data_IF_323089864629
#
_entry.id   IF_323089864629
#
_cell.length_a   1.000
_cell.length_b   1.000
_cell.length_c   1.000
_cell.angle_alpha   90.00
_cell.angle_beta   90.00
_cell.angle_gamma   90.00
#
_symmetry.space_group_name_H-M   'P 1'
#
loop_
_entity.id
_entity.type
_entity.pdbx_description
1 polymer ?
#
# COMPACT_ATOMS: atom_id res chain seq x y z
N UNK A 1 -23.82 21.56 44.85
CA UNK A 1 -22.86 23.03 44.88
C UNK A 1 -22.56 23.22 43.60
N UNK A 2 -22.47 24.54 42.82
CA UNK A 2 -21.97 24.63 41.63
C UNK A 2 -20.69 24.13 41.45
N UNK A 3 -20.12 23.00 40.48
CA UNK A 3 -18.86 22.70 40.82
C UNK A 3 -17.53 24.06 40.61
N UNK A 4 -18.16 24.76 39.92
CA UNK A 4 -17.30 26.58 39.71
C UNK A 4 -17.00 26.73 41.56
N UNK A 5 -17.87 26.82 42.62
CA UNK A 5 -17.38 27.40 43.58
C UNK A 5 -16.92 26.04 44.56
N UNK A 6 -16.79 25.27 44.39
CA UNK A 6 -16.10 23.87 44.77
C UNK A 6 -14.52 24.52 44.18
N UNK A 7 -14.43 24.25 42.73
CA UNK A 7 -13.02 24.91 42.33
C UNK A 7 -12.49 26.03 42.41
N UNK A 8 -13.28 27.07 42.91
CA UNK A 8 -13.15 28.48 43.28
C UNK A 8 -12.09 28.17 44.75
N UNK A 9 -12.74 27.39 45.53
CA UNK A 9 -12.83 27.36 47.13
C UNK A 9 -11.38 26.43 47.10
N UNK A 10 -11.20 25.31 46.48
CA UNK A 10 -9.64 24.84 46.36
C UNK A 10 -8.66 25.72 45.56
N UNK A 11 -8.89 26.44 44.77
CA UNK A 11 -8.03 27.58 44.38
C UNK A 11 -7.55 28.48 45.64
N UNK A 12 -8.16 28.81 46.40
CA UNK A 12 -7.86 29.53 47.61
C UNK A 12 -7.31 29.08 48.86
N UNK A 13 -6.71 27.86 48.46
CA UNK A 13 -6.36 26.84 49.64
C UNK A 13 -4.63 27.55 49.68
N UNK A 14 -4.12 28.02 51.38
CA UNK A 14 -2.94 28.06 50.79
C UNK A 14 -1.69 27.01 50.68
N UNK A 15 -1.85 25.65 51.61
CA UNK A 15 -0.75 24.33 51.07
C UNK A 15 -1.70 23.81 49.72
N UNK A 16 -0.59 23.32 49.28
CA UNK A 16 -0.14 22.95 47.55
C UNK A 16 -0.14 21.25 48.06
N UNK A 17 -0.51 20.82 49.34
CA UNK A 17 -0.47 19.42 49.29
C UNK A 17 -2.04 19.06 49.46
N UNK A 18 -3.07 20.35 50.41
CA UNK A 18 -4.62 20.17 50.19
C UNK A 18 -5.24 20.63 48.91
N UNK A 19 -4.41 21.44 48.07
CA UNK A 19 -4.67 21.60 46.82
C UNK A 19 -5.11 20.44 45.68
N UNK A 20 -3.90 19.74 45.48
CA UNK A 20 -3.92 18.54 44.87
C UNK A 20 -4.13 17.28 45.19
N UNK A 21 -4.70 17.19 46.70
CA UNK A 21 -5.32 16.09 47.07
C UNK A 21 -6.90 16.53 47.04
N UNK A 22 -7.27 17.60 47.47
CA UNK A 22 -8.54 17.93 47.06
C UNK A 22 -9.48 17.98 45.74
N UNK A 23 -7.90 18.55 44.71
CA UNK A 23 -8.63 18.33 43.50
C UNK A 23 -8.77 17.06 43.00
N UNK A 24 -7.86 16.16 43.26
CA UNK A 24 -8.05 14.52 42.60
C UNK A 24 -8.98 14.14 43.25
N UNK A 25 -9.64 14.22 44.57
CA UNK A 25 -10.52 14.10 45.54
C UNK A 25 -12.05 14.39 44.44
N UNK A 26 -11.86 15.27 44.18
CA UNK A 26 -13.02 15.92 43.19
C UNK A 26 -13.14 14.99 41.78
N UNK A 27 -12.13 15.24 41.14
CA UNK A 27 -11.55 14.67 39.86
C UNK A 27 -12.58 13.35 39.93
N UNK A 28 -11.87 12.39 41.09
CA UNK A 28 -12.10 10.79 40.87
C UNK A 28 -13.34 10.89 41.07
N UNK A 29 -13.90 12.01 42.36
CA UNK A 29 -15.84 11.45 41.84
C UNK A 29 -16.40 11.89 41.30
N UNK A 30 -16.51 12.73 40.31
CA UNK A 30 -16.60 13.47 38.84
C UNK A 30 -16.72 12.05 37.96
N UNK A 31 -15.37 11.43 38.01
CA UNK A 31 -15.93 10.60 37.06
C UNK A 31 -16.43 9.14 37.46
N UNK A 32 -16.49 9.17 38.59
CA UNK A 32 -17.48 7.87 39.25
C UNK A 32 -18.87 8.17 38.62
N UNK A 33 -19.21 9.32 38.82
CA UNK A 33 -20.60 10.29 39.12
C UNK A 33 -20.60 10.30 37.56
N UNK A 34 -19.90 9.87 36.30
CA UNK A 34 -19.88 10.12 35.07
C UNK A 34 -20.72 11.55 34.31
N UNK A 35 -20.21 12.42 35.18
CA UNK A 35 -20.77 13.50 35.05
C UNK A 35 -20.06 14.42 33.94
N UNK A 36 -20.32 14.65 32.84
CA UNK A 36 -19.29 15.28 31.82
C UNK A 36 -19.54 16.57 31.66
N UNK A 37 -20.50 17.29 32.12
CA UNK A 37 -20.07 18.96 32.40
C UNK A 37 -19.47 19.07 33.57
N UNK A 38 -19.52 18.50 34.41
CA UNK A 38 -18.84 18.76 35.93
C UNK A 38 -17.20 18.68 35.33
N UNK A 39 -16.82 17.48 34.58
CA UNK A 39 -15.57 17.23 33.94
C UNK A 39 -14.97 18.40 32.98
N UNK A 40 -15.64 18.88 32.19
CA UNK A 40 -15.78 20.00 30.98
C UNK A 40 -15.59 20.95 32.12
N UNK A 41 -16.24 21.67 32.82
CA UNK A 41 -16.07 22.84 33.82
C UNK A 41 -14.76 22.51 34.90
N UNK A 42 -14.15 21.06 35.38
CA UNK A 42 -12.76 20.72 36.03
C UNK A 42 -11.84 21.60 34.83
N UNK A 43 -11.77 20.72 33.58
CA UNK A 43 -10.93 20.64 32.77
C UNK A 43 -10.60 22.62 32.38
N UNK A 44 -11.72 23.23 32.21
CA UNK A 44 -11.78 24.52 31.20
C UNK A 44 -10.97 24.94 32.89
N UNK A 45 -11.27 24.78 33.87
CA UNK A 45 -10.67 25.33 35.58
C UNK A 45 -9.17 25.39 35.34
N UNK A 46 -8.78 23.92 35.46
CA UNK A 46 -7.33 23.24 35.39
C UNK A 46 -6.18 24.23 34.35
N UNK A 47 -6.91 23.55 32.92
CA UNK A 47 -6.38 24.65 31.76
C UNK A 47 -6.44 26.76 32.08
N UNK A 48 -6.87 26.63 32.56
CA UNK A 48 -6.67 28.82 32.77
C UNK A 48 -5.65 28.61 33.00
N UNK A 49 -4.88 29.78 32.33
CA UNK A 49 -3.58 30.76 33.31
C UNK A 49 -3.59 31.15 34.23
N UNK A 50 -4.39 31.45 35.25
CA UNK A 50 -4.63 31.69 36.64
C UNK A 50 -4.51 30.33 37.34
N UNK A 51 -4.34 29.89 36.96
CA UNK A 51 -4.01 27.95 37.65
C UNK A 51 -2.13 27.23 37.60
N UNK A 52 -1.49 27.97 38.80
CA UNK A 52 -0.54 27.39 38.34
C UNK A 52 0.08 25.99 38.00
N UNK A 53 0.90 25.81 37.16
CA UNK A 53 1.46 24.67 36.51
C UNK A 53 2.03 23.38 37.37
N UNK A 54 1.92 23.89 38.73
CA UNK A 54 2.29 22.75 39.77
C UNK A 54 1.32 22.08 40.06
N UNK A 55 0.09 22.68 40.27
CA UNK A 55 -0.76 22.05 40.81
C UNK A 55 -1.93 21.56 39.44
N UNK A 56 -2.01 22.34 38.03
CA UNK A 56 -2.33 21.68 36.93
C UNK A 56 -1.76 20.46 36.28
N UNK A 57 -0.56 20.20 35.95
CA UNK A 57 0.23 19.26 35.75
C UNK A 57 -0.44 17.75 35.98
N UNK A 58 0.11 17.35 37.61
CA UNK A 58 -0.42 16.19 38.24
C UNK A 58 -1.94 15.91 37.73
N UNK A 59 -2.55 16.37 37.99
CA UNK A 59 -4.63 16.83 37.69
C UNK A 59 -4.55 16.00 35.90
N UNK A 60 -3.91 16.76 35.14
CA UNK A 60 -4.12 16.32 33.69
C UNK A 60 -3.65 15.08 33.44
N UNK A 61 -2.39 14.77 34.14
CA UNK A 61 -1.85 13.22 34.14
C UNK A 61 -2.50 12.36 34.60
N UNK A 62 -3.17 12.52 35.17
CA UNK A 62 -4.24 11.68 36.43
C UNK A 62 -5.80 12.00 35.69
N UNK A 63 -6.28 13.05 34.87
CA UNK A 63 -7.13 13.04 34.20
C UNK A 63 -6.88 12.17 32.78
N UNK A 64 -5.90 12.22 32.13
CA UNK A 64 -5.49 11.57 31.28
C UNK A 64 -5.39 10.34 30.71
N UNK A 65 -4.21 9.43 32.19
CA UNK A 65 -5.06 8.15 32.82
C UNK A 65 -5.83 7.73 33.10
N UNK A 66 -7.04 8.43 33.68
CA UNK A 66 -8.79 7.51 33.84
C UNK A 66 -9.76 7.90 32.77
N UNK A 67 -9.73 8.83 31.56
CA UNK A 67 -10.07 9.05 30.40
C UNK A 67 -10.33 7.91 29.62
N UNK A 68 -9.58 6.87 29.71
CA UNK A 68 -10.13 5.68 29.14
C UNK A 68 -10.87 4.42 30.25
N UNK A 69 -11.35 5.04 31.27
CA UNK A 69 -12.45 4.51 32.00
C UNK A 69 -13.74 4.68 31.61
N UNK A 70 -13.97 5.74 30.92
CA UNK A 70 -15.14 6.43 30.51
C UNK A 70 -15.72 5.84 29.31
N UNK A 71 -16.81 5.86 28.58
CA UNK A 71 -17.08 5.31 27.27
C UNK A 71 -16.80 6.14 26.18
N UNK A 72 -16.31 5.37 25.06
CA UNK A 72 -16.01 5.93 24.04
C UNK A 72 -16.82 7.32 23.52
N UNK A 73 -17.49 7.43 23.29
CA UNK A 73 -18.42 8.64 23.34
C UNK A 73 -18.21 9.79 24.06
N UNK A 74 -18.40 9.53 25.48
CA UNK A 74 -17.50 10.42 26.87
C UNK A 74 -16.25 10.66 26.24
N UNK A 75 -15.39 9.81 26.13
CA UNK A 75 -14.06 10.02 25.98
C UNK A 75 -13.37 11.26 24.78
N UNK A 76 -14.31 11.18 23.47
CA UNK A 76 -14.01 11.79 22.37
C UNK A 76 -14.59 12.94 22.73
N UNK A 77 -16.08 13.35 23.57
CA UNK A 77 -16.25 14.44 23.86
C UNK A 77 -15.50 15.65 24.83
N UNK A 78 -15.18 14.61 25.83
CA UNK A 78 -14.46 15.59 26.95
C UNK A 78 -13.28 15.30 26.57
N UNK A 79 -12.14 14.67 25.47
CA UNK A 79 -10.66 14.93 25.43
C UNK A 79 -10.63 15.65 24.05
N UNK A 80 -11.67 15.75 23.18
CA UNK A 80 -11.61 17.18 22.45
C UNK A 80 -11.68 18.66 23.35
N UNK A 81 -12.59 18.54 24.02
CA UNK A 81 -13.08 19.82 24.80
C UNK A 81 -11.46 19.92 25.42
N UNK A 82 -11.03 19.20 26.12
CA UNK A 82 -9.29 19.17 26.78
C UNK A 82 -8.53 19.78 25.37
N UNK A 83 -8.49 19.12 24.55
CA UNK A 83 -7.39 19.80 23.48
C UNK A 83 -8.12 21.19 23.37
N UNK A 84 -8.63 21.21 23.22
CA UNK A 84 -9.77 23.12 22.96
C UNK A 84 -9.32 23.80 23.98
N UNK A 85 -9.38 23.47 25.04
CA UNK A 85 -9.03 24.12 26.32
C UNK A 85 -7.12 24.45 26.44
N UNK A 86 -6.36 23.43 26.22
CA UNK A 86 -5.51 23.63 26.58
C UNK A 86 -4.63 24.02 25.09
N UNK A 87 -4.87 24.61 23.74
CA UNK A 87 -4.58 24.94 23.38
C UNK A 87 -3.40 25.95 23.37
N UNK A 88 -3.41 26.82 24.44
CA UNK A 88 -2.66 28.23 24.49
C UNK A 88 -1.46 27.68 25.49
N UNK A 89 -1.54 26.88 25.98
CA UNK A 89 -0.52 25.92 26.92
C UNK A 89 -0.33 23.98 26.18
N UNK A 90 -0.08 24.29 25.16
CA UNK A 90 0.38 22.79 24.77
C UNK A 90 1.52 22.20 25.04
N UNK A 91 2.58 22.88 24.94
CA UNK A 91 4.17 22.83 25.65
C UNK A 91 4.22 22.39 27.09
N UNK A 92 3.13 22.63 28.18
CA UNK A 92 2.76 22.86 29.77
C UNK A 92 2.58 21.46 29.89
N UNK A 93 1.39 20.54 28.83
CA UNK A 93 0.92 19.28 28.96
C UNK A 93 0.82 18.33 28.09
N UNK A 94 2.36 18.42 27.19
CA UNK A 94 2.69 17.26 26.21
C UNK A 94 2.19 16.14 26.81
N UNK A 95 3.23 15.51 27.34
CA UNK A 95 2.41 14.51 28.14
C UNK A 95 1.01 13.79 28.03
N UNK A 96 0.36 14.13 28.73
CA UNK A 96 -0.84 14.26 29.21
C UNK A 96 -1.67 14.21 27.96
N UNK A 97 -1.39 15.11 26.98
CA UNK A 97 -2.01 15.37 25.54
C UNK A 97 -1.54 14.40 24.58
N UNK A 98 -0.56 13.54 24.55
CA UNK A 98 -0.29 12.47 23.87
C UNK A 98 -0.74 11.23 24.39
N UNK A 99 -1.26 10.91 25.47
CA UNK A 99 -1.81 10.07 25.63
C UNK A 99 -3.56 9.85 25.63
N UNK A 100 -3.94 10.91 25.89
CA UNK A 100 -5.75 11.65 24.96
C UNK A 100 -5.56 11.33 23.20
N UNK A 101 -4.82 12.04 22.81
CA UNK A 101 -4.73 11.74 21.58
C UNK A 101 -4.69 10.80 20.92
N UNK A 102 -3.57 9.69 21.54
CA UNK A 102 -3.62 8.44 21.05
C UNK A 102 -4.96 7.81 20.87
N UNK A 103 -5.63 7.88 22.64
CA UNK A 103 -6.68 6.85 22.59
C UNK A 103 -7.95 7.83 22.36
N UNK A 104 -8.21 8.93 21.40
CA UNK A 104 -8.96 9.40 20.67
C UNK A 104 -8.79 8.87 19.27
N UNK A 105 -7.79 9.01 18.98
CA UNK A 105 -7.56 8.23 17.68
C UNK A 105 -7.85 6.84 17.46
N UNK A 106 -7.43 6.11 18.28
CA UNK A 106 -7.69 4.84 18.25
C UNK A 106 -9.79 4.59 18.01
N UNK A 107 -10.37 5.11 19.03
CA UNK A 107 -11.82 5.20 18.98
C UNK A 107 -11.71 5.69 18.04
N UNK A 108 -11.77 7.02 17.05
CA UNK A 108 -11.84 7.40 15.85
C UNK A 108 -11.74 6.10 14.91
N UNK A 109 -10.71 5.68 14.69
CA UNK A 109 -10.33 4.62 14.08
C UNK A 109 -11.41 3.21 13.59
N UNK A 110 -11.71 2.75 15.11
CA UNK A 110 -12.41 2.05 15.32
C UNK A 110 -13.95 2.53 14.81
N UNK A 111 -14.39 3.99 15.03
CA UNK A 111 -15.55 4.26 14.18
C UNK A 111 -15.23 4.33 12.91
N UNK A 112 -14.88 4.15 12.02
CA UNK A 112 -14.28 4.41 10.62
C UNK A 112 -14.26 5.91 10.43
N UNK A 113 -13.84 6.86 11.13
CA UNK A 113 -13.48 8.13 10.92
C UNK A 113 -11.85 8.50 10.62
N UNK A 114 -11.35 7.89 9.82
CA UNK A 114 -9.75 8.17 9.34
C UNK A 114 -9.15 9.48 9.65
N UNK A 115 -9.75 10.41 8.66
CA UNK A 115 -9.54 11.45 8.68
C UNK A 115 -9.57 12.07 10.14
N UNK A 116 -10.47 12.32 10.97
CA UNK A 116 -10.53 12.79 12.54
C UNK A 116 -9.18 11.94 13.26
N UNK A 117 -9.19 10.84 13.09
CA UNK A 117 -8.24 10.04 13.97
C UNK A 117 -6.80 10.40 13.37
N UNK A 118 -6.64 11.06 12.02
CA UNK A 118 -5.38 11.39 11.82
C UNK A 118 -4.95 12.69 11.96
N UNK A 119 -5.92 13.28 11.81
CA UNK A 119 -5.96 15.31 12.50
C UNK A 119 -5.52 14.70 14.26
N UNK A 120 -6.20 13.79 15.00
CA UNK A 120 -5.67 13.66 16.09
C UNK A 120 -4.26 13.15 16.65
N UNK A 121 -3.64 12.49 15.87
CA UNK A 121 -2.58 11.99 15.85
C UNK A 121 -1.32 13.06 15.17
N UNK A 122 -1.82 13.63 14.07
CA UNK A 122 -0.70 15.06 13.87
C UNK A 122 -0.86 16.45 14.67
N UNK A 123 -1.76 16.42 15.63
CA UNK A 123 -1.63 17.00 16.76
C UNK A 123 -0.36 16.90 18.13
N UNK A 124 -0.15 15.76 18.22
CA UNK A 124 1.13 15.03 19.01
C UNK A 124 2.44 15.51 17.67
N UNK A 125 3.26 17.14 18.78
CA UNK A 125 4.36 17.33 18.54
C UNK A 125 5.80 16.76 18.91
N UNK A 126 5.65 15.34 18.63
CA UNK A 126 7.19 15.30 18.76
C UNK A 126 8.14 15.61 17.88
N UNK A 127 9.24 16.03 18.30
CA UNK A 127 10.30 16.10 17.56
C UNK A 127 10.98 15.16 17.51
N UNK A 128 12.13 14.75 16.58
CA UNK A 128 13.04 13.57 16.33
C UNK A 128 14.51 14.42 17.43
N UNK A 129 14.77 13.53 18.24
CA UNK A 129 15.94 13.58 18.55
C UNK A 129 17.17 13.02 17.96
N UNK A 130 18.46 13.61 17.63
CA UNK A 130 19.67 13.46 17.20
C UNK A 130 20.42 12.14 18.09
N UNK A 131 20.68 11.12 17.42
CA UNK A 131 21.03 10.15 17.69
C UNK A 131 20.40 9.14 18.60
N UNK A 132 19.13 9.68 18.38
CA UNK A 132 18.25 8.43 19.00
C UNK A 132 17.40 7.93 17.94
N UNK A 133 16.63 6.67 18.16
CA UNK A 133 16.22 5.49 17.45
C UNK A 133 14.57 6.73 16.98
N UNK A 134 14.47 6.87 18.01
CA UNK A 134 12.59 7.95 17.17
C UNK A 134 11.91 6.98 17.19
N UNK A 135 11.52 5.56 17.50
CA UNK A 135 10.59 4.86 17.14
C UNK A 135 9.21 4.91 17.35
N UNK A 136 9.12 5.49 18.52
CA UNK A 136 7.80 6.40 18.85
C UNK A 136 7.22 7.74 17.25
N UNK A 137 8.20 8.08 17.24
CA UNK A 137 7.61 9.22 16.07
C UNK A 137 7.32 8.53 15.12
N UNK A 138 8.45 7.73 14.73
CA UNK A 138 8.34 6.62 13.14
C UNK A 138 7.07 5.71 13.32
N UNK A 139 6.65 5.59 14.59
CA UNK A 139 5.11 4.65 14.98
C UNK A 139 4.25 5.79 14.55
N UNK A 140 4.06 6.69 15.19
CA UNK A 140 2.79 7.83 14.66
C UNK A 140 2.67 8.38 13.34
N UNK A 141 3.84 8.01 12.74
CA UNK A 141 4.32 9.02 11.00
C UNK A 141 3.55 7.27 10.26
N UNK A 142 3.88 6.51 10.35
CA UNK A 142 3.20 5.28 9.57
C UNK A 142 1.58 5.46 10.08
N UNK A 143 1.34 4.98 11.25
CA UNK A 143 -0.13 5.10 11.60
C UNK A 143 -0.81 6.52 10.82
N UNK A 144 -0.25 7.43 10.77
CA UNK A 144 -0.96 8.23 9.88
C UNK A 144 -1.08 8.26 8.19
N UNK A 145 -0.44 7.55 8.15
CA UNK A 145 -0.25 6.87 6.38
C UNK A 145 -0.95 5.91 6.48
N UNK A 146 -1.16 5.00 6.96
CA UNK A 146 -2.24 4.13 6.96
C UNK A 146 -3.82 4.47 7.25
N UNK A 147 -3.80 5.79 8.32
CA UNK A 147 -5.17 5.87 8.67
C UNK A 147 -5.51 6.69 6.81
N UNK A 148 -4.57 7.65 6.26
CA UNK A 148 -4.91 8.41 4.81
C UNK A 148 -4.71 7.39 3.99
N UNK A 149 -4.19 6.28 3.58
CA UNK A 149 -4.56 5.06 2.99
C UNK A 149 -5.91 4.52 3.16
N UNK A 150 -6.40 4.66 3.89
CA UNK A 150 -7.90 3.94 4.54
C UNK A 150 -8.97 4.89 3.88
N UNK A 151 -8.53 6.28 4.19
CA UNK A 151 -9.29 7.61 3.06
C UNK A 151 -9.36 7.56 2.07
N UNK A 152 -8.31 6.81 1.33
CA UNK A 152 -7.92 7.11 0.00
C UNK A 152 -6.80 8.35 -0.68
N UNK A 153 -6.27 8.83 0.68
CA UNK A 153 -5.77 10.16 0.22
C UNK A 153 -4.32 9.69 0.80
N UNK A 154 -3.61 9.42 -0.87
CA UNK A 154 -2.49 8.97 -1.03
C UNK A 154 -1.44 9.76 -0.89
N UNK A 155 -1.85 10.70 -1.20
CA UNK A 155 -0.63 12.15 -1.32
C UNK A 155 -0.28 12.66 0.41
N UNK A 156 -0.96 12.85 1.08
CA UNK A 156 -0.47 12.86 2.61
C UNK A 156 -0.11 11.89 3.66
N UNK A 157 -0.45 10.21 2.82
CA UNK A 157 -0.05 9.41 3.13
C UNK A 157 1.27 9.36 3.25
N UNK A 158 1.73 9.82 1.47
CA UNK A 158 3.53 9.88 0.80
C UNK A 158 4.18 10.94 1.97
N UNK A 159 3.88 11.70 2.00
CA UNK A 159 4.07 12.76 3.32
C UNK A 159 4.35 12.53 4.15
N UNK A 160 3.80 11.49 4.67
CA UNK A 160 4.13 11.20 6.20
C UNK A 160 5.12 10.08 5.95
N UNK A 161 4.84 9.45 5.51
CA UNK A 161 5.47 8.13 5.40
C UNK A 161 7.33 8.35 4.30
N UNK A 162 7.37 9.68 4.02
CA UNK A 162 8.94 10.58 3.69
C UNK A 162 9.51 10.64 4.65
N UNK A 163 8.79 11.10 5.98
CA UNK A 163 9.11 11.56 7.33
C UNK A 163 9.81 10.77 7.96
N UNK A 164 9.18 9.22 7.66
CA UNK A 164 9.16 8.08 8.50
C UNK A 164 10.80 7.17 7.52
N UNK A 165 11.06 7.44 6.39
CA UNK A 165 12.08 7.17 5.64
C UNK A 165 12.91 7.24 6.15
N UNK A 166 13.72 8.12 6.85
CA UNK A 166 15.16 8.46 7.51
C UNK A 166 15.14 7.32 9.14
N UNK A 167 13.95 7.82 9.77
CA UNK A 167 13.81 7.12 11.06
C UNK A 167 13.75 5.54 10.88
N UNK A 168 13.35 4.67 10.31
CA UNK A 168 12.64 3.45 9.85
C UNK A 168 14.17 2.96 9.22
N UNK A 169 15.23 3.21 9.44
CA UNK A 169 16.88 2.54 9.07
C UNK A 169 17.47 2.05 10.50
N UNK A 170 16.89 2.55 11.30
CA UNK A 170 17.71 2.44 12.78
C UNK A 170 16.58 1.97 13.73
N UNK A 171 15.50 1.30 12.92
CA UNK A 171 14.60 0.60 13.90
C UNK A 171 14.65 -0.49 13.38
N UNK A 172 14.52 -1.73 14.98
CA UNK A 172 14.75 -2.61 14.92
C UNK A 172 13.73 -3.42 15.07
N UNK A 173 12.34 -2.92 15.43
CA UNK A 173 10.86 -3.48 15.83
C UNK A 173 10.16 -3.88 14.22
N UNK A 174 10.38 -5.40 14.32
CA UNK A 174 9.96 -5.88 12.73
C UNK A 174 8.60 -5.76 12.31
N UNK A 175 7.80 -5.70 13.25
CA UNK A 175 5.76 -5.05 13.29
C UNK A 175 5.90 -3.17 12.47
N UNK A 176 6.69 -2.67 13.27
CA UNK A 176 6.58 -1.52 12.33
C UNK A 176 7.35 -1.38 11.36
N UNK A 177 8.48 -2.38 11.20
CA UNK A 177 9.04 -2.39 9.84
C UNK A 177 8.03 -2.64 8.74
N UNK A 178 7.34 -4.23 9.06
CA UNK A 178 6.34 -4.36 8.16
C UNK A 178 5.16 -3.32 7.99
N UNK A 179 4.57 -2.38 9.05
CA UNK A 179 3.80 -1.99 8.45
C UNK A 179 3.97 -0.39 7.80
N UNK A 180 5.84 0.09 7.91
CA UNK A 180 5.83 1.00 6.76
C UNK A 180 6.23 0.49 5.28
N UNK A 181 6.71 -0.54 5.07
CA UNK A 181 6.80 -1.76 3.97
C UNK A 181 5.43 -1.62 3.67
N UNK A 182 4.15 -2.32 4.03
CA UNK A 182 2.86 -2.33 3.56
C UNK A 182 2.43 -1.15 2.88
N UNK A 183 2.82 0.06 3.64
CA UNK A 183 2.43 1.32 3.46
C UNK A 183 2.64 1.96 1.71
N UNK A 184 4.47 1.40 1.76
CA UNK A 184 5.06 2.09 0.77
C UNK A 184 4.61 1.14 -0.60
N UNK A 185 4.58 -0.01 -0.24
CA UNK A 185 3.46 -0.81 -1.17
C UNK A 185 2.47 -0.26 -1.47
N UNK A 186 1.40 0.14 -0.95
CA UNK A 186 0.58 0.75 -1.05
C UNK A 186 0.52 2.12 -2.40
N UNK A 187 1.30 3.10 -1.73
CA UNK A 187 1.67 4.40 -2.33
C UNK A 187 2.30 3.94 -3.68
N UNK A 188 3.41 3.09 -4.07
CA UNK A 188 4.17 2.49 -5.01
C UNK A 188 2.78 2.51 -6.29
N UNK A 189 1.87 1.02 -5.72
CA UNK A 189 0.60 1.02 -6.37
C UNK A 189 0.06 2.16 -6.89
N UNK A 190 -0.67 3.30 -5.72
CA UNK A 190 -1.47 3.94 -6.32
C UNK A 190 -0.85 5.11 -7.01
N UNK A 191 0.61 5.14 -7.15
CA UNK A 191 1.18 6.20 -7.85
C UNK A 191 1.90 5.44 -9.26
N UNK A 192 1.32 4.53 -9.29
CA UNK A 192 0.93 3.63 -10.50
C UNK A 192 3.03 3.27 -10.91
N UNK A 193 3.55 3.14 -9.99
CA UNK A 193 4.85 2.84 -9.41
C UNK A 193 4.65 1.43 -9.59
N UNK A 194 4.00 0.19 -10.65
CA UNK A 194 3.18 -0.96 -10.40
C UNK A 194 4.65 -2.03 -10.34
N UNK A 195 5.63 -1.71 -11.14
CA UNK A 195 6.78 -2.69 -10.87
C UNK A 195 7.31 -2.81 -9.63
N UNK A 196 7.85 -1.74 -8.79
CA UNK A 196 8.30 -1.31 -7.94
C UNK A 196 7.45 -1.88 -6.43
N UNK A 197 6.29 -1.37 -6.60
CA UNK A 197 5.14 -2.16 -5.68
C UNK A 197 4.90 -3.74 -5.78
N UNK A 198 5.28 -4.22 -6.76
CA UNK A 198 5.15 -5.66 -7.17
C UNK A 198 5.91 -6.86 -6.10
N UNK A 199 7.34 -5.74 -6.21
CA UNK A 199 8.81 -6.28 -5.92
C UNK A 199 8.31 -6.23 -4.60
N UNK A 200 8.25 -5.05 -3.98
CA UNK A 200 7.76 -4.81 -2.85
C UNK A 200 6.47 -5.80 -2.04
N UNK A 201 5.59 -5.79 -2.77
CA UNK A 201 4.39 -6.71 -2.46
C UNK A 201 5.07 -8.22 -2.34
N UNK A 202 5.80 -8.59 -3.15
CA UNK A 202 6.30 -10.10 -3.21
C UNK A 202 7.56 -10.10 -2.32
N UNK A 203 8.52 -9.13 -1.93
CA UNK A 203 9.00 -9.27 -0.38
C UNK A 203 8.19 -9.51 1.20
N UNK A 204 6.97 -8.87 0.89
CA UNK A 204 5.86 -9.22 2.03
C UNK A 204 5.61 -9.91 2.02
N UNK A 205 4.90 -10.99 1.02
CA UNK A 205 4.68 -11.99 0.87
C UNK A 205 5.90 -13.22 1.63
N UNK A 206 6.79 -12.86 1.72
CA UNK A 206 7.99 -13.73 2.69
C UNK A 206 7.57 -13.39 3.92
N UNK A 207 7.17 -12.74 4.23
CA UNK A 207 6.92 -11.91 6.13
C UNK A 207 5.68 -12.16 6.33
N UNK A 208 4.88 -12.18 5.56
CA UNK A 208 3.29 -12.20 5.65
C UNK A 208 3.01 -13.50 6.77
N UNK A 209 1.85 -13.28 7.20
CA UNK A 209 1.19 -14.58 7.85
C UNK A 209 0.36 -15.50 7.03
N UNK A 210 0.26 -16.53 7.06
CA UNK A 210 -0.01 -17.77 6.07
C UNK A 210 -1.55 -17.44 5.57
N UNK A 211 -2.30 -16.43 6.23
CA UNK A 211 -3.81 -16.31 5.46
C UNK A 211 -3.51 -14.65 4.88
N UNK A 212 -2.46 -14.20 4.95
CA UNK A 212 -2.34 -12.75 4.27
C UNK A 212 -1.18 -12.89 3.06
N UNK A 213 -0.40 -14.10 2.68
CA UNK A 213 0.69 -14.84 1.89
C UNK A 213 -0.17 -14.48 0.82
N UNK A 214 -1.55 -15.35 0.50
CA UNK A 214 -2.35 -15.34 -1.26
C UNK A 214 -2.58 -13.72 -1.67
N UNK A 215 -2.66 -12.98 -0.36
CA UNK A 215 -3.62 -11.53 -0.46
C UNK A 215 -2.44 -11.02 -1.00
N UNK A 216 -0.91 -10.81 -0.24
CA UNK A 216 0.44 -10.21 -1.00
C UNK A 216 0.68 -10.73 -2.46
N UNK A 217 0.54 -12.38 -2.89
CA UNK A 217 1.02 -12.34 -4.15
C UNK A 217 0.13 -12.05 -4.97
N UNK A 218 -1.71 -12.13 -4.61
CA UNK A 218 -1.86 -11.41 -5.97
C UNK A 218 -1.98 -10.08 -6.22
N UNK A 219 -1.58 -9.19 -4.94
CA UNK A 219 -0.69 -7.76 -5.41
C UNK A 219 0.05 -7.63 -6.10
N UNK A 220 1.36 -8.58 -5.91
CA UNK A 220 2.72 -8.63 -6.61
C UNK A 220 2.35 -8.69 -7.95
N UNK A 221 1.41 -9.62 -8.12
CA UNK A 221 0.83 -10.28 -9.94
C UNK A 221 0.45 -9.08 -10.32
N UNK A 222 -1.06 -8.45 -9.81
CA UNK A 222 -1.98 -7.41 -10.43
C UNK A 222 -0.58 -6.40 -10.74
N UNK A 223 0.32 -5.68 -9.59
CA UNK A 223 1.44 -4.67 -9.59
C UNK A 223 2.11 -4.98 -10.95
N UNK A 224 2.94 -6.23 -11.41
CA UNK A 224 3.63 -7.17 -12.24
C UNK A 224 2.64 -7.00 -13.91
N UNK A 225 1.34 -7.66 -13.53
CA UNK A 225 1.37 -7.26 -14.95
C UNK A 225 0.47 -6.17 -15.52
N UNK A 226 0.06 -4.80 -14.24
CA UNK A 226 -0.19 -3.36 -14.99
C UNK A 226 1.12 -2.81 -15.06
N UNK A 227 2.14 -3.21 -14.94
CA UNK A 227 3.68 -3.09 -14.79
C UNK A 227 4.15 -2.56 -16.39
N UNK A 228 4.69 -1.45 -16.97
CA UNK A 228 4.75 -1.35 -18.54
C UNK A 228 6.11 -2.25 -18.71
N UNK A 229 5.49 -2.59 -20.19
CA UNK A 229 6.55 -3.84 -20.81
C UNK A 229 8.26 -3.54 -21.06
N UNK A 230 8.89 -4.42 -20.49
CA UNK A 230 10.34 -4.10 -20.67
C UNK A 230 11.25 -5.26 -19.92
N UNK A 231 12.51 -5.20 -19.53
CA UNK A 231 13.26 -6.35 -19.09
C UNK A 231 13.34 -7.06 -17.52
N UNK A 232 12.72 -5.74 -16.85
CA UNK A 232 12.62 -5.88 -15.61
C UNK A 232 11.12 -6.38 -15.29
N UNK A 233 10.46 -6.01 -15.92
CA UNK A 233 9.15 -6.91 -15.85
C UNK A 233 8.92 -8.18 -15.93
N UNK A 234 9.59 -8.61 -17.11
CA UNK A 234 9.53 -9.91 -17.62
C UNK A 234 10.20 -10.82 -16.73
N UNK A 235 11.35 -10.54 -15.81
CA UNK A 235 12.12 -10.99 -15.05
C UNK A 235 11.28 -11.01 -13.82
N UNK A 236 10.81 -10.04 -13.52
CA UNK A 236 9.45 -10.33 -12.17
C UNK A 236 8.67 -11.12 -12.54
N UNK A 237 7.80 -11.01 -14.19
CA UNK A 237 6.74 -12.08 -14.37
C UNK A 237 7.30 -13.70 -14.20
N UNK A 238 8.13 -13.65 -14.29
CA UNK A 238 9.26 -15.09 -14.05
C UNK A 238 9.72 -15.24 -13.00
N UNK A 239 9.76 -14.89 -12.12
CA UNK A 239 9.68 -14.95 -10.61
C UNK A 239 8.34 -15.56 -9.80
N UNK A 240 7.02 -14.72 -10.61
CA UNK A 240 5.84 -14.76 -9.66
C UNK A 240 5.63 -16.49 -10.96
N UNK A 241 5.62 -16.46 -11.65
CA UNK A 241 5.28 -17.50 -12.53
C UNK A 241 5.79 -19.02 -11.92
N UNK A 242 7.25 -18.79 -11.39
CA UNK A 242 8.01 -19.75 -10.50
C UNK A 242 7.83 -20.45 -9.20
N UNK A 243 7.23 -18.99 -8.41
CA UNK A 243 6.76 -19.54 -7.25
C UNK A 243 5.56 -20.33 -7.22
N UNK A 244 5.50 -21.43 -6.59
CA UNK A 244 4.40 -22.35 -6.43
C UNK A 244 3.24 -21.61 -5.58
N UNK A 245 3.69 -21.08 -5.15
CA UNK A 245 2.55 -20.17 -3.83
C UNK A 245 1.75 -19.42 -4.84
N UNK A 246 2.14 -19.07 -5.96
CA UNK A 246 1.15 -18.83 -6.68
C UNK A 246 0.21 -19.18 -8.02
N UNK A 247 0.56 -20.59 -7.29
CA UNK A 247 -0.38 -21.43 -8.43
C UNK A 247 -1.88 -21.52 -7.72
N UNK A 248 -1.94 -21.56 -6.24
CA UNK A 248 -3.00 -21.15 -6.09
C UNK A 248 -3.99 -19.61 -5.70
N UNK A 249 -3.53 -18.90 -6.16
CA UNK A 249 -4.41 -17.61 -6.63
C UNK A 249 -4.69 -17.65 -7.37
N UNK A 250 -5.88 -16.53 -7.71
CA UNK A 250 -7.38 -16.77 -8.71
C UNK A 250 -6.55 -16.17 -10.16
N UNK A 251 -5.33 -15.15 -10.12
CA UNK A 251 -4.89 -15.01 -11.33
C UNK A 251 -4.10 -15.52 -11.46
N UNK A 252 -3.89 -16.70 -10.67
CA UNK A 252 -2.71 -17.30 -11.73
C UNK A 252 -2.35 -17.83 -13.25
N UNK A 253 -3.88 -18.05 -13.31
CA UNK A 253 -4.07 -18.12 -15.39
C UNK A 253 -3.64 -17.26 -15.82
N UNK A 254 -4.05 -16.04 -15.59
CA UNK A 254 -3.99 -14.33 -16.16
C UNK A 254 -2.40 -14.48 -16.29
N UNK A 255 -1.51 -14.37 -14.92
CA UNK A 255 -0.38 -14.49 -15.34
C UNK A 255 0.36 -15.74 -16.19
N UNK A 256 0.34 -16.62 -16.08
CA UNK A 256 0.94 -17.78 -16.59
C UNK A 256 0.70 -17.32 -18.59
N UNK A 257 -0.71 -16.49 -18.77
CA UNK A 257 0.11 -16.82 -20.25
C UNK A 257 -0.12 -15.19 -20.50
N UNK A 258 -0.40 -14.46 -19.47
CA UNK A 258 0.86 -13.12 -20.07
C UNK A 258 2.75 -13.20 -19.55
N UNK A 259 2.75 -13.98 -18.98
CA UNK A 259 4.40 -14.81 -18.71
C UNK A 259 4.86 -15.85 -20.56
N UNK A 260 4.13 -16.27 -20.58
CA UNK A 260 4.00 -17.17 -21.78
C UNK A 260 3.80 -16.17 -23.19
N UNK A 261 3.97 -14.67 -23.05
CA UNK A 261 2.85 -13.95 -24.07
C UNK A 261 1.86 -14.84 -24.95
N UNK A 262 1.09 -15.18 -24.28
CA UNK A 262 -0.04 -15.58 -25.05
C UNK A 262 -1.06 -14.21 -25.40
N UNK A 263 -1.82 -14.21 -26.31
CA UNK A 263 -3.07 -13.48 -26.63
C UNK A 263 -4.30 -13.97 -25.59
N UNK A 264 -4.24 -12.19 -24.90
CA UNK A 264 -4.82 -12.52 -23.92
C UNK A 264 -6.57 -11.75 -24.33
N UNK A 265 -7.83 -12.33 -24.62
CA UNK A 265 -8.66 -12.24 -24.81
C UNK A 265 -9.78 -11.34 -23.27
N UNK A 266 -11.23 -10.73 -24.39
CA UNK A 266 -11.50 -10.02 -23.71
C UNK A 266 -12.26 -10.43 -22.23
N UNK A 267 -12.94 -11.32 -22.56
CA UNK A 267 -13.36 -12.46 -21.54
C UNK A 267 -12.45 -12.08 -20.00
N UNK A 268 -11.23 -12.86 -20.22
CA UNK A 268 -10.12 -13.01 -19.57
C UNK A 268 -10.07 -11.75 -18.81
N UNK A 269 -9.54 -10.79 -19.31
CA UNK A 269 -9.46 -9.34 -18.94
C UNK A 269 -10.36 -8.39 -18.53
N UNK A 270 -11.39 -9.10 -18.36
CA UNK A 270 -12.90 -8.59 -17.75
C UNK A 270 -12.74 -9.18 -16.19
N UNK A 271 -12.56 -10.73 -15.80
CA UNK A 271 -12.56 -11.46 -15.04
C UNK A 271 -11.12 -11.12 -14.39
N UNK A 272 -9.82 -10.77 -14.85
CA UNK A 272 -8.83 -9.96 -14.56
C UNK A 272 -9.18 -8.73 -13.90
N UNK A 273 -10.07 -7.66 -14.16
CA UNK A 273 -10.12 -6.37 -14.35
C UNK A 273 -11.33 -6.05 -12.17
N UNK A 274 -11.36 -7.60 -12.60
CA UNK A 274 -12.66 -7.36 -11.34
C UNK A 274 -11.91 -7.70 -10.13
N UNK A 275 -10.57 -8.01 -10.11
CA UNK A 275 -9.69 -8.38 -8.64
C UNK A 275 -8.68 -7.11 -8.79
N UNK A 276 -8.52 -6.12 -10.02
CA UNK A 276 -8.11 -5.11 -9.72
C UNK A 276 -8.75 -4.14 -8.46
N UNK A 277 -7.88 -3.10 -8.15
CA UNK A 277 -8.64 -2.17 -7.12
C UNK A 277 -9.26 -0.94 -7.81
N UNK A 278 -9.83 -0.05 -7.31
CA UNK A 278 -10.34 1.38 -7.94
C UNK A 278 -9.91 2.21 -9.00
N UNK A 279 -8.23 2.38 -8.16
CA UNK A 279 -7.25 3.25 -8.31
C UNK A 279 -6.74 3.06 -9.57
N UNK A 280 -6.39 1.21 -9.54
CA UNK A 280 -5.93 0.77 -10.90
C UNK A 280 -6.29 0.95 -12.29
N UNK A 281 -7.91 0.69 -11.93
CA UNK A 281 -9.21 1.29 -13.21
C UNK A 281 -8.96 2.47 -13.20
N UNK A 282 -8.39 3.33 -12.16
CA UNK A 282 -8.43 4.90 -12.56
C UNK A 282 -8.66 5.23 -14.71
N UNK A 283 -9.36 5.86 -15.36
CA UNK A 283 -9.10 6.40 -16.13
C UNK A 283 -8.33 7.45 -16.56
N UNK A 284 -7.92 7.46 -17.72
CA UNK A 284 -7.08 8.67 -18.07
C UNK A 284 -7.90 9.80 -18.94
N UNK A 285 -7.37 10.64 -19.58
CA UNK A 285 -8.39 11.69 -20.24
C UNK A 285 -8.77 10.93 -21.40
N UNK A 286 -8.35 9.98 -22.69
CA UNK A 286 -8.47 9.24 -23.51
C UNK A 286 -9.69 8.22 -23.26
N UNK A 287 -10.19 8.11 -21.87
CA UNK A 287 -11.32 7.26 -21.56
C UNK A 287 -10.93 5.37 -21.25
N UNK A 288 -9.51 5.52 -21.56
CA UNK A 288 -8.67 4.21 -21.70
C UNK A 288 -7.85 4.48 -19.77
N UNK A 289 -8.03 2.89 -19.45
CA UNK A 289 -6.78 2.62 -18.01
C UNK A 289 -5.84 1.90 -18.28
N UNK A 290 -4.97 1.78 -17.12
CA UNK A 290 -3.60 1.76 -17.56
C UNK A 290 -3.60 0.19 -17.99
N UNK A 291 -5.04 -0.75 -17.17
CA UNK A 291 -4.78 -2.34 -18.21
C UNK A 291 -4.76 -2.55 -19.27
N UNK A 292 -6.10 -1.82 -19.77
CA UNK A 292 -6.47 -1.70 -21.36
C UNK A 292 -4.96 -1.31 -21.98
N UNK A 293 -4.11 0.14 -21.73
CA UNK A 293 -3.05 -0.14 -22.35
C UNK A 293 -2.38 -1.01 -22.70
N UNK A 294 -1.83 -1.79 -20.84
CA UNK A 294 -0.90 -2.52 -21.07
C UNK A 294 -1.75 -4.11 -21.69
N UNK A 295 -2.62 -4.08 -21.79
CA UNK A 295 -2.95 -5.37 -23.07
C UNK A 295 -3.03 -5.49 -24.11
N UNK A 296 -3.10 -4.15 -24.63
CA UNK A 296 -3.22 -3.61 -26.26
C UNK A 296 -1.61 -3.75 -26.20
N UNK A 297 -0.57 -3.02 -25.51
CA UNK A 297 0.86 -3.21 -25.78
C UNK A 297 1.05 -4.69 -25.70
N UNK A 298 0.32 -6.00 -24.99
CA UNK A 298 0.99 -7.04 -24.59
C UNK A 298 0.55 -8.15 -25.77
N UNK A 299 -0.62 -7.53 -26.28
CA UNK A 299 -1.83 -8.47 -27.54
C UNK A 299 -0.44 -8.19 -28.73
N UNK A 300 -0.39 -7.05 -28.99
CA UNK A 300 0.22 -6.57 -29.91
C UNK A 300 1.91 -7.46 -30.10
N UNK A 301 3.33 -7.22 -28.77
CA UNK A 301 3.31 -7.86 -28.71
C UNK A 301 3.78 -9.69 -29.30
N UNK A 302 2.73 -10.21 -28.04
CA UNK A 302 2.16 -11.64 -29.06
C UNK A 302 1.73 -11.69 -30.38
N UNK A 303 1.25 -10.64 -30.75
CA UNK A 303 0.77 -10.95 -31.80
C UNK A 303 2.29 -11.24 -32.97
N UNK A 304 2.99 -10.49 -32.91
CA UNK A 304 4.31 -10.24 -33.12
C UNK A 304 5.08 -11.67 -33.80
N UNK A 305 4.83 -12.56 -32.36
CA UNK A 305 5.79 -13.80 -32.42
C UNK A 305 4.88 -15.20 -33.09
N UNK A 306 3.55 -14.63 -33.46
CA UNK A 306 2.56 -15.73 -33.62
C UNK A 306 2.50 -15.45 -35.87
N UNK A 307 2.52 -13.96 -35.84
CA UNK A 307 2.56 -13.70 -37.05
C UNK A 307 3.44 -13.17 -37.70
N UNK A 308 3.67 -13.22 -39.41
CA UNK A 308 4.63 -12.53 -40.08
C UNK A 308 4.64 -11.14 -40.35
N UNK A 309 3.20 -11.52 -41.00
CA UNK A 309 2.53 -10.07 -40.85
C UNK A 309 0.75 -10.04 -40.72
N UNK A 310 0.26 -8.71 -40.64
CA UNK A 310 -1.07 -8.56 -40.12
C UNK A 310 -1.46 -7.37 -40.81
N UNK A 311 -3.19 -7.14 -41.81
CA UNK A 311 -3.53 -6.33 -41.24
C UNK A 311 -4.25 -5.19 -40.37
N UNK A 312 -4.08 -4.03 -40.52
CA UNK A 312 -4.17 -3.00 -39.58
C UNK A 312 -5.87 -3.50 -39.33
N UNK A 313 -6.85 -4.03 -39.68
CA UNK A 313 -7.70 -4.03 -39.94
C UNK A 313 -8.41 -5.64 -39.03
N UNK A 314 -7.32 -6.35 -39.08
CA UNK A 314 -7.81 -7.65 -38.09
C UNK A 314 -6.63 -7.45 -36.88
N UNK A 315 -5.81 -6.58 -36.90
CA UNK A 315 -5.01 -6.10 -35.79
C UNK A 315 -5.73 -5.54 -34.74
N UNK A 316 -6.88 -4.77 -35.05
CA UNK A 316 -8.10 -3.84 -34.50
C UNK A 316 -8.91 -4.84 -33.77
N UNK A 317 -9.18 -5.37 -34.59
CA UNK A 317 -10.20 -7.14 -34.51
C UNK A 317 -9.40 -7.60 -33.36
N UNK A 318 -8.22 -8.33 -33.04
CA UNK A 318 -7.97 -8.77 -32.49
C UNK A 318 -7.33 -7.79 -30.82
N UNK A 319 -7.15 -6.90 -31.16
CA UNK A 319 -7.13 -5.89 -29.62
C UNK A 319 -8.46 -5.01 -29.21
N UNK A 320 -9.37 -5.16 -29.76
CA UNK A 320 -10.76 -5.07 -29.24
C UNK A 320 -10.75 -3.24 -29.64
N UNK A 321 -10.28 -2.77 -30.73
CA UNK A 321 -9.93 -1.41 -31.18
C UNK A 321 -10.07 -1.14 -32.51
N UNK A 322 -10.44 0.14 -32.55
CA UNK A 322 -10.43 0.92 -33.88
C UNK A 322 -9.24 0.69 -34.47
N UNK A 323 -9.19 0.58 -36.19
CA UNK A 323 -8.19 0.12 -36.98
C UNK A 323 -7.33 1.16 -36.82
N UNK A 324 -7.64 2.52 -36.99
CA UNK A 324 -6.59 3.50 -36.64
C UNK A 324 -5.69 3.81 -35.39
N UNK A 325 -6.31 3.16 -34.30
CA UNK A 325 -5.91 3.05 -32.94
C UNK A 325 -4.54 2.08 -32.96
N UNK A 326 -5.46 1.13 -33.53
CA UNK A 326 -4.32 -0.38 -33.55
C UNK A 326 -3.28 0.08 -34.20
N UNK A 327 -2.97 1.02 -35.44
CA UNK A 327 -1.76 1.46 -36.34
C UNK A 327 -1.00 3.01 -35.79
N UNK A 328 -1.45 3.20 -35.10
CA UNK A 328 -1.28 4.54 -33.47
C UNK A 328 -0.02 4.13 -32.58
N UNK A 329 -0.98 2.66 -32.08
CA UNK A 329 -0.04 1.87 -31.10
C UNK A 329 1.20 1.43 -31.50
N UNK A 330 1.02 0.17 -32.81
CA UNK A 330 2.25 -0.04 -32.87
C UNK A 330 3.09 0.61 -33.53
N UNK A 331 3.02 1.35 -33.92
CA UNK A 331 3.66 2.76 -34.40
C UNK A 331 4.63 3.42 -33.61
N UNK A 332 3.80 3.76 -32.32
CA UNK A 332 4.77 4.00 -31.24
C UNK A 332 5.63 2.96 -30.54
N UNK A 333 5.09 2.19 -30.69
CA UNK A 333 5.90 0.32 -30.47
C UNK A 333 7.38 0.55 -30.95
N UNK A 334 7.48 0.53 -31.85
CA UNK A 334 8.09 0.67 -33.08
C UNK A 334 8.98 1.53 -32.84
N UNK A 335 8.86 2.80 -32.85
CA UNK A 335 9.57 4.37 -32.82
C UNK A 335 9.94 3.77 -31.23
N UNK A 336 10.02 3.37 -30.02
CA UNK A 336 10.10 3.33 -29.18
C UNK A 336 10.98 1.97 -29.14
N UNK A 337 11.28 1.00 -29.88
CA UNK A 337 12.29 -0.26 -30.22
C UNK A 337 11.72 -1.03 -29.39
N UNK A 338 10.26 -0.87 -28.68
CA UNK A 338 9.63 -2.20 -28.11
C UNK A 338 8.82 -2.98 -29.45
N UNK A 339 9.06 -2.78 -30.34
CA UNK A 339 8.64 -4.15 -31.02
C UNK A 339 8.97 -4.04 -32.41
N UNK A 340 9.65 -4.73 -32.80
CA UNK A 340 10.16 -4.85 -34.58
C UNK A 340 9.55 -5.74 -35.52
N UNK A 341 9.51 -4.28 -36.21
CA UNK A 341 8.48 -4.47 -37.62
C UNK A 341 8.56 -3.08 -38.35
N UNK A 342 7.93 -3.40 -39.51
CA UNK A 342 7.45 -1.75 -40.11
C UNK A 342 6.12 -1.95 -40.60
N UNK A 343 5.61 -1.21 -40.91
CA UNK A 343 4.42 -0.41 -41.13
C UNK A 343 4.14 -0.03 -42.47
N UNK A 344 2.97 -0.78 -43.49
CA UNK A 344 2.66 -0.39 -44.84
C UNK A 344 1.87 0.44 -44.90
N UNK A 345 1.41 1.44 -45.01
CA UNK A 345 -0.03 2.09 -44.61
C UNK A 345 -0.62 2.37 -45.73
N UNK A 346 -0.19 2.23 -47.14
CA UNK A 346 -0.46 1.68 -48.83
C UNK A 346 -0.99 0.77 -48.55
N UNK A 347 -0.87 -0.57 -48.68
CA UNK A 347 -1.12 -1.96 -48.51
C UNK A 347 -2.30 -2.30 -47.06
N UNK A 348 -1.78 -1.09 -45.76
CA UNK A 348 -2.66 -1.46 -44.47
C UNK A 348 -1.83 -2.91 -44.21
N UNK A 349 -0.98 -2.89 -44.09
CA UNK A 349 -0.66 -3.95 -42.87
C UNK A 349 0.30 -3.97 -42.47
N UNK A 350 0.99 -4.57 -41.72
CA UNK A 350 2.11 -4.38 -40.52
C UNK A 350 3.02 -6.05 -40.58
N UNK A 351 4.34 -5.20 -40.65
CA UNK A 351 4.75 -6.75 -41.00
C UNK A 351 6.08 -6.48 -39.71
N UNK A 352 5.79 -7.97 -39.13
CA UNK A 352 6.86 -8.42 -37.47
C UNK A 352 7.78 -8.47 -38.51
N UNK A 353 9.16 -7.91 -37.88
CA UNK A 353 10.39 -8.14 -37.86
C UNK A 353 10.94 -9.74 -37.79
N UNK A 354 11.30 -10.41 -38.80
CA UNK A 354 11.36 -11.93 -38.53
C UNK A 354 13.33 -11.70 -37.93
N UNK A 355 13.80 -12.84 -37.38
CA UNK A 355 15.29 -13.40 -36.91
C UNK A 355 15.63 -13.59 -38.33
N UNK A 356 16.82 -13.56 -38.85
CA UNK A 356 17.39 -13.64 -40.31
C UNK A 356 17.32 -14.93 -40.52
N UNK A 357 16.83 -15.34 -42.19
CA UNK A 357 16.59 -16.68 -42.19
C UNK A 357 17.77 -17.91 -41.99
N UNK A 358 19.16 -17.29 -42.09
CA UNK A 358 20.05 -17.66 -41.69
C UNK A 358 20.08 -18.67 -40.20
N UNK A 359 19.98 -17.15 -39.24
CA UNK A 359 19.78 -17.50 -37.67
C UNK A 359 18.51 -18.42 -37.25
N UNK A 360 17.81 -18.53 -38.33
CA UNK A 360 16.50 -19.24 -37.69
C UNK A 360 16.81 -20.50 -38.36
N UNK A 361 17.55 -21.13 -39.52
CA UNK A 361 17.94 -22.42 -39.70
C UNK A 361 19.46 -22.77 -38.91
N UNK A 362 20.26 -22.27 -38.18
CA UNK A 362 20.91 -22.99 -37.51
C UNK A 362 20.07 -22.77 -36.19
N UNK A 363 19.58 -22.48 -35.70
CA UNK A 363 18.40 -22.77 -34.68
C UNK A 363 17.70 -24.24 -34.96
N UNK A 364 16.92 -24.36 -35.63
CA UNK A 364 16.41 -25.83 -36.47
C UNK A 364 17.66 -26.92 -36.17
N UNK A 365 18.40 -26.61 -36.87
CA UNK A 365 19.54 -27.34 -36.83
C UNK A 365 19.92 -28.21 -35.08
N UNK A 366 20.31 -27.05 -34.22
CA UNK A 366 20.79 -26.95 -32.63
C UNK A 366 19.42 -27.62 -32.38
N UNK A 367 17.69 -27.54 -32.30
CA UNK A 367 16.61 -28.23 -31.98
C UNK A 367 16.96 -29.59 -32.36
N UNK A 368 17.04 -29.81 -33.93
CA UNK A 368 16.96 -31.29 -34.09
C UNK A 368 18.18 -31.94 -33.29
N UNK A 369 19.22 -31.84 -32.97
CA UNK A 369 20.12 -32.25 -32.39
C UNK A 369 19.91 -32.35 -31.41
N UNK A 370 19.30 -31.60 -30.36
CA UNK A 370 19.04 -31.02 -29.13
C UNK A 370 17.17 -32.67 -28.57
N UNK A 371 16.48 -32.75 -30.08
CA UNK A 371 15.30 -33.27 -30.02
C UNK A 371 16.14 -34.99 -30.09
N UNK A 372 17.14 -35.30 -30.95
CA UNK A 372 17.57 -36.63 -31.16
C UNK A 372 18.45 -36.63 -29.89
N UNK A 373 19.10 -35.58 -28.97
CA UNK A 373 19.89 -36.44 -27.62
C UNK A 373 18.63 -36.82 -26.83
N UNK A 374 17.57 -35.99 -26.67
CA UNK A 374 16.34 -36.45 -25.92
C UNK A 374 16.05 -37.71 -26.29
N UNK A 375 15.80 -37.77 -27.11
CA UNK A 375 15.10 -39.28 -27.68
C UNK A 375 16.30 -40.66 -27.50
N UNK A 376 17.47 -40.17 -27.27
CA UNK A 376 18.79 -41.54 -27.06
C UNK A 376 18.79 -41.61 -25.80
N UNK A 377 19.11 -40.41 -24.98
CA UNK A 377 18.34 -40.03 -23.60
C UNK A 377 17.31 -41.17 -23.05
N UNK A 378 15.81 -40.71 -23.62
CA UNK A 378 14.93 -41.42 -23.44
C UNK A 378 14.63 -43.29 -23.41
N UNK A 379 15.63 -43.35 -24.77
CA UNK A 379 15.22 -45.19 -25.06
C UNK A 379 16.81 -45.66 -24.11
N UNK A 380 17.48 -44.48 -23.67
CA UNK A 380 18.89 -45.28 -22.67
C UNK A 380 18.19 -46.01 -21.29
N UNK A 381 17.07 -44.79 -20.88
CA UNK A 381 16.16 -45.10 -19.84
C UNK A 381 14.95 -46.28 -20.05
N UNK A 382 14.61 -46.74 -21.14
CA UNK A 382 13.32 -47.57 -21.46
C UNK A 382 13.99 -49.00 -22.04
N UNK A 383 15.02 -48.92 -22.57
CA UNK A 383 15.87 -50.16 -23.29
C UNK A 383 17.42 -50.02 -22.66
N UNK A 384 18.23 -49.95 -21.94
CA UNK A 384 19.66 -50.30 -21.92
C UNK A 384 20.25 -50.79 -23.37
N UNK A 385 19.80 -52.02 -23.87
CA UNK A 385 20.28 -53.17 -23.92
C UNK A 385 20.04 -52.86 -25.46
N UNK A 386 19.15 -52.13 -26.00
CA UNK A 386 19.38 -51.80 -27.16
C UNK A 386 20.03 -50.66 -27.80
N UNK A 387 20.89 -49.77 -26.57
CA UNK A 387 21.50 -48.66 -27.24
C UNK A 387 23.02 -49.32 -27.06
N UNK A 388 23.36 -50.05 -26.36
CA UNK A 388 24.63 -50.90 -26.18
C UNK A 388 25.04 -51.82 -27.46
N UNK A 389 23.55 -52.22 -28.43
CA UNK A 389 24.20 -53.20 -29.42
C UNK A 389 23.91 -54.60 -28.92
N UNK A 390 23.53 -55.97 -29.22
CA UNK A 390 23.94 -56.86 -28.82
C UNK A 390 25.65 -57.21 -29.62
N UNK A 391 26.25 -57.25 -28.24
CA UNK A 391 28.08 -58.16 -28.70
C UNK A 391 27.32 -59.16 -28.81
#
# INVERSE_FOLDING_TARGET
MSIEKELKNISGLDEQKDRATEYSKLLNTQLEKKNLDALKEIISHIADDQIPLIDSRPLMREFAEKITTLQAQDQLTIGKHLIECTKQRVTAFDEPLLKVRRALAEILEEEEEFEEAAKMLIGIQLQPVEGEKNEEICDIYVKIAQLYLENGETVEAERFLRRSANLIKNIEKETLILRYKSCYARILDSNRKFLEASINYYHLSHKARVDEVAIALTYACNCAILAKAGPSRSRMLATLFKDERCSSIKVYHFLEKVYLERILRTKEVEEFANTLKDHQLAKFSDGTNVLTRSVMEHNLLAASKLYKNISIKELGRLLGIEPERAEKIASKMIQQKRLSGSIDQLSGMIEFEKEHSVLAWDRLIENLCTDVNNVVEELTIIDPKLVKGKK
#
